data_IF_160247522160
#
_entry.id   IF_160247522160
#
_cell.length_a   1.000
_cell.length_b   1.000
_cell.length_c   1.000
_cell.angle_alpha   90.00
_cell.angle_beta   90.00
_cell.angle_gamma   90.00
#
_symmetry.space_group_name_H-M   'P 1'
#
loop_
_entity.id
_entity.type
_entity.pdbx_description
1 polymer ?
#
# COMPACT_ATOMS: atom_id res chain seq x y z
N UNK A 1 10.37 34.44 -49.46
CA UNK A 1 11.25 34.57 -47.91
C UNK A 1 12.38 33.61 -48.13
N UNK A 2 13.65 34.25 -47.22
CA UNK A 2 14.72 34.10 -47.29
C UNK A 2 14.76 32.29 -46.93
N UNK A 3 16.13 31.76 -47.78
CA UNK A 3 16.31 30.45 -46.87
C UNK A 3 17.11 30.20 -45.53
N UNK A 4 17.42 32.06 -44.99
CA UNK A 4 18.34 31.83 -44.05
C UNK A 4 17.03 31.67 -42.88
N UNK A 5 15.32 32.27 -43.26
CA UNK A 5 14.33 32.56 -42.26
C UNK A 5 14.00 31.10 -41.74
N UNK A 6 14.36 30.15 -42.89
CA UNK A 6 13.69 29.09 -42.92
C UNK A 6 13.92 28.08 -41.94
N UNK A 7 15.81 28.18 -41.95
CA UNK A 7 16.71 27.80 -40.85
C UNK A 7 16.64 27.82 -39.88
N UNK A 8 16.42 28.91 -39.29
CA UNK A 8 16.75 29.75 -38.53
C UNK A 8 15.45 29.02 -37.62
N UNK A 9 14.15 28.87 -38.45
CA UNK A 9 12.83 28.48 -37.55
C UNK A 9 12.98 26.96 -37.24
N UNK A 10 13.32 26.25 -38.43
CA UNK A 10 13.73 25.36 -38.39
C UNK A 10 14.94 24.71 -36.81
N UNK A 11 15.78 25.66 -36.89
CA UNK A 11 16.72 25.52 -36.01
C UNK A 11 15.84 25.72 -34.43
N UNK A 12 14.82 26.61 -34.20
CA UNK A 12 14.61 26.85 -33.26
C UNK A 12 13.68 26.25 -32.78
N UNK A 13 13.01 25.22 -34.05
CA UNK A 13 11.96 23.85 -33.82
C UNK A 13 12.65 22.77 -33.06
N UNK A 14 13.90 22.45 -33.80
CA UNK A 14 14.49 21.10 -33.12
C UNK A 14 14.89 21.42 -31.92
N UNK A 15 15.59 22.72 -31.12
CA UNK A 15 16.14 22.92 -29.78
C UNK A 15 14.65 22.65 -29.07
N UNK A 16 13.53 23.93 -29.49
CA UNK A 16 12.45 24.10 -28.79
C UNK A 16 12.28 22.83 -28.45
N UNK A 17 11.81 21.39 -29.38
CA UNK A 17 11.59 20.37 -29.56
C UNK A 17 12.30 19.13 -28.58
N UNK A 18 13.49 19.34 -28.77
CA UNK A 18 14.92 18.26 -28.02
C UNK A 18 14.78 19.46 -25.98
N UNK A 19 14.68 20.62 -26.04
CA UNK A 19 14.17 20.96 -24.64
C UNK A 19 12.70 20.59 -23.98
N UNK A 20 12.05 20.32 -24.96
CA UNK A 20 10.60 19.86 -24.18
C UNK A 20 11.08 18.37 -23.99
N UNK A 21 11.19 18.01 -24.56
CA UNK A 21 11.63 16.35 -24.52
C UNK A 21 12.64 16.10 -23.41
N UNK A 22 13.76 16.48 -23.33
CA UNK A 22 14.07 16.65 -21.91
C UNK A 22 13.84 16.83 -20.79
N UNK A 23 13.27 18.08 -20.84
CA UNK A 23 12.25 18.27 -19.41
C UNK A 23 11.32 17.24 -19.37
N UNK A 24 10.49 16.87 -20.06
CA UNK A 24 9.36 15.96 -19.99
C UNK A 24 10.35 14.45 -19.82
N UNK A 25 11.35 13.98 -19.90
CA UNK A 25 12.17 13.18 -19.51
C UNK A 25 13.11 13.21 -18.01
N UNK A 26 12.70 14.22 -17.96
CA UNK A 26 13.76 14.87 -16.49
C UNK A 26 12.66 14.60 -14.83
N UNK A 27 11.18 15.01 -15.44
CA UNK A 27 10.21 15.33 -14.63
C UNK A 27 9.89 13.73 -15.03
N UNK A 28 10.04 13.02 -15.64
CA UNK A 28 9.44 11.24 -15.65
C UNK A 28 10.21 10.44 -14.64
N UNK A 29 11.35 10.79 -14.95
CA UNK A 29 12.51 10.02 -13.82
C UNK A 29 12.50 10.32 -12.74
N UNK A 30 12.46 12.05 -12.25
CA UNK A 30 12.09 12.20 -11.24
C UNK A 30 11.14 12.14 -10.28
N UNK A 31 10.17 11.80 -11.12
CA UNK A 31 8.19 10.65 -10.60
C UNK A 31 8.82 9.47 -10.48
N UNK A 32 9.51 8.74 -11.15
CA UNK A 32 9.70 7.26 -11.04
C UNK A 32 10.85 7.18 -9.56
N UNK A 33 11.45 8.15 -9.73
CA UNK A 33 12.65 7.53 -8.74
C UNK A 33 12.18 8.03 -7.34
N UNK A 34 10.59 8.80 -7.18
CA UNK A 34 10.12 9.28 -5.72
C UNK A 34 9.34 8.05 -5.86
N UNK A 35 8.77 7.23 -6.73
CA UNK A 35 7.72 6.06 -6.73
C UNK A 35 8.03 4.58 -5.71
N UNK A 36 9.78 5.04 -6.21
CA UNK A 36 10.75 4.06 -5.98
C UNK A 36 11.05 4.11 -4.69
N UNK A 37 11.09 5.36 -4.03
CA UNK A 37 11.85 6.09 -2.99
C UNK A 37 10.94 5.63 -1.93
N UNK A 38 9.43 5.81 -1.78
CA UNK A 38 8.42 5.41 -1.29
C UNK A 38 8.49 4.35 -1.41
N UNK A 39 7.62 3.33 -2.23
CA UNK A 39 7.62 1.88 -2.13
C UNK A 39 8.80 1.41 -1.70
N UNK A 40 10.05 1.89 -1.58
CA UNK A 40 10.88 1.07 -1.20
C UNK A 40 11.76 0.28 -2.48
N UNK A 41 11.53 -0.04 -3.58
CA UNK A 41 11.64 -0.62 -4.75
C UNK A 41 13.37 -0.32 -5.40
N UNK A 42 13.87 -1.11 -5.49
CA UNK A 42 15.18 -1.28 -5.95
C UNK A 42 14.86 -1.56 -6.92
N UNK A 43 15.33 -1.55 -8.73
CA UNK A 43 15.00 -1.69 -10.03
C UNK A 43 15.99 -3.01 -9.85
N UNK A 44 14.81 -4.50 -10.46
CA UNK A 44 15.85 -5.93 -10.65
C UNK A 44 15.76 -6.54 -9.20
N UNK A 45 15.10 -5.82 -7.96
CA UNK A 45 15.26 -6.66 -6.78
C UNK A 45 13.51 -7.00 -6.28
N UNK A 46 13.42 -8.05 -5.62
CA UNK A 46 12.14 -8.16 -5.46
C UNK A 46 11.78 -7.88 -4.39
N UNK A 47 10.62 -7.39 -4.46
CA UNK A 47 9.70 -6.98 -3.01
C UNK A 47 9.08 -8.21 -3.10
N UNK A 48 8.56 -7.74 -1.07
CA UNK A 48 8.08 -9.12 -0.26
C UNK A 48 6.14 -8.89 -0.90
N UNK A 49 5.83 -9.82 -1.17
CA UNK A 49 4.05 -9.92 -0.80
C UNK A 49 3.66 -10.81 -0.21
N UNK A 50 3.07 -10.74 1.56
CA UNK A 50 2.75 -11.53 2.18
C UNK A 50 1.00 -11.28 1.95
N UNK A 51 0.29 -12.76 1.89
CA UNK A 51 -1.41 -12.49 2.51
C UNK A 51 -0.99 -13.69 3.38
N UNK A 52 -2.71 -13.34 4.11
CA UNK A 52 -3.22 -14.63 4.96
C UNK A 52 -3.66 -15.64 4.44
N UNK A 53 -4.32 -17.14 4.84
CA UNK A 53 -4.81 -18.12 4.22
C UNK A 53 -6.14 -17.25 4.27
N UNK A 54 -6.74 -18.07 3.51
CA UNK A 54 -8.29 -18.10 3.34
C UNK A 54 -8.71 -19.17 4.72
N UNK A 55 -9.83 -18.15 5.00
CA UNK A 55 -10.74 -18.87 6.74
C UNK A 55 -11.02 -20.25 5.78
N UNK A 56 -11.78 -20.37 5.14
CA UNK A 56 -12.82 -21.41 4.63
C UNK A 56 -12.51 -22.46 3.80
N UNK A 57 -10.95 -22.14 3.06
CA UNK A 57 -10.50 -23.42 2.75
C UNK A 57 -8.79 -24.03 3.36
N UNK A 58 -9.28 -25.46 3.28
CA UNK A 58 -7.09 -26.47 3.79
C UNK A 58 -6.60 -25.83 2.75
N UNK A 59 -6.54 -25.77 2.02
CA UNK A 59 -5.43 -25.53 0.92
C UNK A 59 -4.02 -23.97 1.42
N UNK A 60 -3.56 -24.19 1.33
CA UNK A 60 -2.58 -23.15 1.78
C UNK A 60 -2.09 -22.07 0.83
N UNK A 61 -2.40 -22.29 -0.32
CA UNK A 61 -2.89 -21.41 -1.63
C UNK A 61 -4.02 -21.08 -1.67
N UNK A 62 -5.23 -20.86 -1.44
CA UNK A 62 -6.52 -20.58 -0.98
C UNK A 62 -6.76 -19.14 -1.18
N UNK A 63 -7.16 -18.11 -1.57
CA UNK A 63 -6.77 -16.78 -0.96
C UNK A 63 -7.90 -16.14 -1.73
N UNK A 64 -8.86 -15.55 -1.13
CA UNK A 64 -10.30 -15.06 -1.74
C UNK A 64 -10.20 -14.06 -2.66
N UNK A 65 -11.19 -14.24 -3.52
CA UNK A 65 -11.29 -13.15 -5.04
C UNK A 65 -10.56 -11.84 -4.92
N UNK A 66 -11.10 -11.36 -3.82
CA UNK A 66 -10.99 -9.95 -3.60
C UNK A 66 -9.20 -9.44 -3.44
N UNK A 67 -8.39 -10.89 -2.31
CA UNK A 67 -7.32 -10.92 -1.64
C UNK A 67 -6.04 -10.87 -2.80
N UNK A 68 -6.61 -11.67 -3.68
CA UNK A 68 -6.10 -12.47 -5.18
C UNK A 68 -5.81 -10.74 -5.88
N UNK A 69 -6.76 -10.06 -6.17
CA UNK A 69 -7.28 -8.82 -6.78
C UNK A 69 -6.58 -7.89 -5.82
N UNK A 70 -6.45 -7.68 -4.90
CA UNK A 70 -5.41 -6.80 -4.13
C UNK A 70 -3.70 -6.75 -4.21
N UNK A 71 -4.02 -8.28 -4.12
CA UNK A 71 -2.13 -8.96 -4.25
C UNK A 71 -1.81 -8.40 -5.88
N UNK A 72 -2.42 -8.16 -6.94
CA UNK A 72 -2.81 -8.22 -8.13
C UNK A 72 -2.11 -6.48 -8.28
N UNK A 73 -2.95 -5.89 -7.37
CA UNK A 73 -2.51 -4.20 -7.41
C UNK A 73 -1.59 -3.96 -7.07
N UNK A 74 -1.18 -4.12 -6.21
CA UNK A 74 0.14 -4.35 -5.36
C UNK A 74 1.65 -4.64 -6.31
N UNK A 75 1.25 -5.98 -7.02
CA UNK A 75 2.41 -6.20 -7.91
C UNK A 75 2.80 -5.05 -9.21
N UNK A 76 1.06 -5.06 -9.70
CA UNK A 76 1.25 -3.52 -10.29
C UNK A 76 1.92 -2.86 -10.02
N UNK A 77 1.80 -2.52 -9.11
CA UNK A 77 2.92 -0.75 -8.72
C UNK A 77 4.02 -1.36 -8.06
N UNK A 78 4.28 -1.90 -7.52
CA UNK A 78 6.13 -2.94 -7.81
C UNK A 78 6.73 -3.28 -9.28
N UNK A 79 5.81 -3.45 -10.08
CA UNK A 79 5.95 -3.60 -11.43
C UNK A 79 6.36 -2.19 -12.29
N UNK A 80 5.37 -1.55 -12.02
CA UNK A 80 5.50 0.15 -12.38
C UNK A 80 6.89 0.75 -11.95
N UNK A 81 7.42 0.51 -10.83
CA UNK A 81 8.66 0.73 -10.00
C UNK A 81 9.86 0.28 -10.87
N UNK A 82 9.79 -1.20 -11.30
CA UNK A 82 10.62 -1.90 -12.20
C UNK A 82 11.21 -2.67 -11.02
N UNK A 83 10.43 -3.05 -9.93
CA UNK A 83 10.56 -4.41 -9.26
C UNK A 83 9.94 -5.71 -9.26
N UNK A 84 10.66 -6.74 -9.18
CA UNK A 84 9.96 -8.00 -8.64
C UNK A 84 9.20 -8.57 -7.70
N UNK A 85 7.87 -8.92 -7.18
CA UNK A 85 7.66 -9.88 -6.60
C UNK A 85 7.44 -11.10 -6.53
N UNK A 86 7.91 -11.10 -5.10
CA UNK A 86 8.17 -12.47 -4.04
C UNK A 86 6.59 -12.96 -3.64
N UNK A 87 5.78 -13.53 -4.14
CA UNK A 87 4.61 -14.08 -3.18
C UNK A 87 4.62 -15.26 -1.88
N UNK A 88 4.93 -15.20 -0.69
CA UNK A 88 4.89 -15.63 0.27
C UNK A 88 3.94 -15.86 1.17
N UNK A 89 3.15 -17.36 1.17
CA UNK A 89 2.34 -17.62 2.10
C UNK A 89 2.93 -17.53 3.44
N UNK A 90 1.63 -16.93 4.57
CA UNK A 90 2.26 -16.28 6.07
C UNK A 90 2.68 -17.05 6.95
N UNK A 91 2.71 -18.81 6.54
CA UNK A 91 4.00 -19.66 7.12
C UNK A 91 5.49 -19.54 6.94
N UNK A 92 5.91 -19.31 5.69
CA UNK A 92 7.07 -19.35 5.38
C UNK A 92 7.87 -18.30 5.52
N UNK A 93 8.43 -18.16 7.05
CA UNK A 93 8.95 -17.11 7.96
C UNK A 93 10.65 -16.90 7.55
N UNK A 94 11.15 -17.97 6.44
CA UNK A 94 12.72 -18.06 6.09
C UNK A 94 13.00 -17.16 5.20
N UNK A 95 12.46 -16.33 4.36
CA UNK A 95 12.74 -15.53 3.62
C UNK A 95 12.99 -14.05 4.12
N UNK A 96 14.94 -14.20 4.25
CA UNK A 96 15.22 -12.57 4.71
C UNK A 96 14.70 -11.04 5.11
N UNK A 97 14.24 -11.46 6.13
CA UNK A 97 13.28 -9.81 6.53
C UNK A 97 14.17 -8.46 5.99
N UNK A 98 13.88 -7.62 5.76
CA UNK A 98 14.15 -6.36 5.69
C UNK A 98 15.43 -5.88 4.11
N UNK A 99 16.01 -6.57 3.11
CA UNK A 99 16.48 -7.04 2.36
C UNK A 99 15.64 -5.57 1.12
N UNK A 100 14.21 -6.21 1.04
CA UNK A 100 13.06 -5.39 -0.03
C UNK A 100 11.90 -4.90 1.13
N UNK A 101 10.97 -3.77 0.10
CA UNK A 101 10.06 -3.21 0.55
C UNK A 101 8.60 -4.82 1.02
N UNK A 102 8.02 -4.11 1.83
CA UNK A 102 7.28 -5.57 2.07
C UNK A 102 5.66 -5.40 2.32
N UNK A 103 4.64 -5.97 1.36
CA UNK A 103 3.39 -5.52 1.67
C UNK A 103 2.50 -6.66 2.47
N UNK A 104 2.00 -6.52 3.55
CA UNK A 104 1.16 -7.54 4.32
C UNK A 104 -0.26 -7.02 3.68
N UNK A 105 -0.74 -8.38 3.25
CA UNK A 105 -2.63 -7.97 3.35
C UNK A 105 -3.51 -9.20 4.11
N UNK A 106 -4.38 -8.52 4.68
CA UNK A 106 -5.17 -9.41 5.93
C UNK A 106 -4.49 -9.26 7.13
N UNK A 107 -5.55 -9.49 7.87
CA UNK A 107 -5.39 -8.85 9.37
C UNK A 107 -4.64 -10.11 10.67
N UNK A 108 -4.36 -9.91 11.90
CA UNK A 108 -3.22 -10.61 12.23
C UNK A 108 -3.98 -12.17 12.67
N UNK A 109 -5.02 -12.33 12.74
CA UNK A 109 -5.56 -13.89 12.91
C UNK A 109 -5.39 -15.05 11.95
N UNK A 110 -5.43 -14.14 10.10
CA UNK A 110 -4.69 -15.01 9.09
C UNK A 110 -3.01 -14.72 8.74
N UNK A 111 -2.49 -13.82 9.17
CA UNK A 111 -1.05 -13.41 8.67
C UNK A 111 -0.18 -13.46 10.16
N UNK A 112 0.35 -14.33 10.32
CA UNK A 112 1.12 -14.74 11.66
C UNK A 112 2.36 -13.61 11.71
N UNK A 113 2.81 -12.60 10.39
CA UNK A 113 3.89 -12.08 9.74
C UNK A 113 3.04 -10.42 10.20
N UNK A 114 2.12 -10.31 10.03
CA UNK A 114 1.05 -9.01 10.35
C UNK A 114 0.85 -8.62 12.05
N UNK A 115 1.09 -9.98 12.72
CA UNK A 115 0.76 -10.28 14.01
C UNK A 115 1.90 -9.61 14.65
N UNK A 116 2.85 -10.22 13.89
CA UNK A 116 4.56 -9.52 14.38
C UNK A 116 5.03 -7.55 14.35
N UNK A 117 4.43 -7.64 13.37
CA UNK A 117 4.14 -5.93 12.86
C UNK A 117 3.67 -5.12 13.65
N UNK A 118 2.25 -5.57 14.00
CA UNK A 118 1.28 -4.83 14.84
C UNK A 118 1.61 -4.51 15.87
N UNK A 119 2.49 -5.61 16.48
CA UNK A 119 2.91 -5.63 18.25
C UNK A 119 4.34 -5.00 18.34
N UNK A 120 5.16 -4.75 17.11
CA UNK A 120 6.06 -3.79 16.85
C UNK A 120 6.30 -2.98 16.85
N UNK A 121 5.53 -2.30 15.37
CA UNK A 121 5.77 -1.23 15.03
C UNK A 121 4.25 -0.47 15.25
N UNK A 122 2.95 -0.86 15.29
CA UNK A 122 1.42 -0.49 14.82
C UNK A 122 1.03 -0.62 16.88
N UNK A 123 1.60 -0.08 17.87
CA UNK A 123 1.22 -0.29 19.18
C UNK A 123 0.01 0.20 20.07
N UNK A 124 -0.47 1.26 18.95
CA UNK A 124 -1.51 1.49 19.17
C UNK A 124 -2.97 1.33 18.90
N UNK A 125 -2.84 0.35 17.73
CA UNK A 125 -3.81 -0.40 17.41
C UNK A 125 -4.04 -1.99 18.19
N UNK A 126 -5.02 -2.14 18.67
CA UNK A 126 -5.45 -3.53 19.43
C UNK A 126 -6.78 -4.14 18.53
N UNK A 127 -6.37 -5.18 17.88
CA UNK A 127 -7.27 -6.25 17.35
C UNK A 127 -8.58 -6.57 18.32
N UNK A 128 -9.46 -6.63 17.82
CA UNK A 128 -10.60 -7.33 19.10
C UNK A 128 -11.14 -8.61 17.31
N UNK A 129 -12.55 -9.56 18.26
CA UNK A 129 -12.86 -10.80 17.82
C UNK A 129 -13.62 -9.56 16.08
N UNK A 130 -14.41 -8.80 16.39
CA UNK A 130 -14.68 -8.32 14.92
C UNK A 130 -13.93 -7.00 14.50
N UNK A 131 -13.15 -6.71 15.04
CA UNK A 131 -12.77 -5.00 14.74
C UNK A 131 -11.59 -4.47 15.17
N UNK A 132 -10.77 -3.23 14.81
CA UNK A 132 -9.99 -2.94 15.85
C UNK A 132 -10.20 -2.09 16.63
N UNK A 133 -9.31 -1.58 18.04
CA UNK A 133 -9.39 -0.09 18.38
C UNK A 133 -7.99 0.85 17.87
N UNK A 134 -8.08 2.03 18.05
CA UNK A 134 -7.09 2.79 17.82
C UNK A 134 -7.67 4.29 18.10
N UNK A 135 -7.26 5.43 19.84
CA UNK A 135 -7.04 6.27 20.06
C UNK A 135 -8.55 6.71 20.62
N UNK A 136 -8.56 5.43 21.49
CA UNK A 136 -9.93 4.90 22.05
C UNK A 136 -11.36 5.04 20.77
N UNK A 137 -11.52 4.91 19.97
CA UNK A 137 -12.13 4.46 18.96
C UNK A 137 -12.29 3.11 18.24
N UNK A 138 -13.18 2.42 18.27
CA UNK A 138 -13.84 1.42 17.87
C UNK A 138 -14.46 1.00 16.37
N UNK A 139 -13.35 0.63 15.65
CA UNK A 139 -13.62 0.09 14.03
C UNK A 139 -14.54 -1.37 14.02
N UNK A 140 -15.93 -1.86 13.48
CA UNK A 140 -16.37 -2.58 13.60
C UNK A 140 -17.26 -2.31 11.79
N UNK A 141 -17.24 -4.04 11.47
CA UNK A 141 -18.49 -4.12 9.70
C UNK A 141 -19.52 -3.83 10.29
N UNK A 142 -20.11 -3.20 9.18
CA UNK A 142 -21.54 -3.05 9.64
C UNK A 142 -21.87 -3.51 8.06
N UNK A 143 -23.42 -3.83 7.83
CA UNK A 143 -23.98 -3.90 6.59
C UNK A 143 -23.86 -2.36 5.51
N UNK A 144 -23.56 -0.96 6.12
CA UNK A 144 -23.32 0.16 5.33
C UNK A 144 -21.70 0.17 5.03
N UNK A 145 -21.51 -0.22 6.17
CA UNK A 145 -19.68 0.38 6.21
C UNK A 145 -18.64 -1.11 6.52
N UNK A 146 -17.52 -1.17 5.67
CA UNK A 146 -16.62 -1.97 5.79
C UNK A 146 -15.24 -1.26 6.05
N UNK A 147 -14.65 -1.63 6.85
CA UNK A 147 -13.32 -0.88 7.73
C UNK A 147 -11.78 -1.50 7.22
N UNK A 148 -10.74 -1.05 6.82
CA UNK A 148 -8.94 -1.41 7.01
C UNK A 148 -8.59 -0.42 7.79
N UNK A 149 -7.65 -1.24 8.05
CA UNK A 149 -6.52 -0.36 8.46
C UNK A 149 -5.48 -0.17 7.53
N UNK A 150 -4.78 0.69 6.67
CA UNK A 150 -3.72 1.14 5.70
C UNK A 150 -2.16 1.90 6.48
N UNK A 151 -1.32 1.10 6.65
CA UNK A 151 0.09 1.71 7.32
C UNK A 151 1.29 1.54 6.43
N UNK A 152 2.08 2.42 6.60
CA UNK A 152 3.28 2.38 6.33
C UNK A 152 4.48 2.53 7.56
N UNK A 153 5.03 2.19 7.73
CA UNK A 153 6.24 2.15 8.37
C UNK A 153 7.32 1.43 8.47
N UNK A 154 8.97 1.93 9.03
CA UNK A 154 10.30 1.40 8.44
C UNK A 154 10.48 0.25 9.60
N UNK A 155 10.95 -0.86 9.37
CA UNK A 155 11.36 -2.16 9.80
C UNK A 155 12.08 -3.12 8.80
N UNK A 156 13.48 -2.56 8.94
CA UNK A 156 15.01 -2.06 7.86
C UNK A 156 14.84 -1.59 6.49
N UNK A 157 13.83 -2.10 5.93
CA UNK A 157 12.64 -1.72 4.48
C UNK A 157 11.09 -1.31 5.06
N UNK A 158 10.35 -0.38 3.88
CA UNK A 158 9.31 0.25 4.35
C UNK A 158 8.47 -1.28 4.12
N UNK A 159 7.51 -1.09 5.19
CA UNK A 159 6.59 -2.48 5.37
C UNK A 159 5.19 -1.36 4.93
N UNK A 160 4.26 -1.80 4.16
CA UNK A 160 2.80 -1.36 4.22
C UNK A 160 2.32 -2.75 4.34
N UNK A 161 0.96 -2.10 5.82
CA UNK A 161 0.27 -3.20 6.09
C UNK A 161 -0.88 -2.90 5.53
N UNK A 162 -1.97 -3.55 5.01
CA UNK A 162 -3.02 -3.73 4.33
C UNK A 162 -4.12 -4.33 5.74
N UNK A 163 -4.65 -4.61 6.07
CA UNK A 163 -5.77 -4.95 7.32
C UNK A 163 -6.78 -4.50 7.21
N UNK A 164 -7.45 -4.99 6.16
CA UNK A 164 -9.12 -5.04 6.28
C UNK A 164 -9.44 -5.71 7.26
N UNK A 165 -11.19 -5.32 7.99
CA UNK A 165 -11.62 -6.51 8.68
C UNK A 165 -12.26 -8.08 7.18
N UNK A 166 -12.39 -7.44 6.38
CA UNK A 166 -13.11 -8.24 5.97
C UNK A 166 -12.04 -8.13 4.15
N UNK A 167 -12.12 -9.29 3.11
CA UNK A 167 -10.94 -8.71 1.69
C UNK A 167 -12.01 -7.74 1.06
N UNK A 168 -12.83 -7.10 1.12
CA UNK A 168 -13.17 -6.05 0.28
C UNK A 168 -12.25 -4.83 0.98
N UNK A 169 -12.04 -4.76 2.34
CA UNK A 169 -11.15 -3.95 3.05
C UNK A 169 -9.83 -3.77 2.47
N UNK A 170 -9.17 -4.84 2.15
CA UNK A 170 -8.01 -5.78 1.78
C UNK A 170 -7.39 -4.57 0.43
N UNK A 171 -9.10 -4.99 -0.51
CA UNK A 171 -8.66 -4.67 -1.85
C UNK A 171 -8.91 -2.76 -1.77
N UNK A 172 -9.83 -2.51 -1.12
CA UNK A 172 -10.12 -0.84 -1.02
C UNK A 172 -8.93 -0.22 -0.40
N UNK A 173 -8.12 -0.96 0.44
CA UNK A 173 -6.76 -0.84 1.20
C UNK A 173 -5.55 -0.44 0.03
N UNK A 174 -5.30 -1.43 -1.02
CA UNK A 174 -4.51 -1.35 -2.14
C UNK A 174 -5.05 -0.40 -2.91
N UNK A 175 -6.39 -0.26 -3.13
CA UNK A 175 -6.83 0.46 -4.53
C UNK A 175 -6.19 2.14 -3.82
N UNK A 176 -6.55 2.14 -2.55
CA UNK A 176 -6.38 3.77 -1.57
C UNK A 176 -5.21 4.04 -2.01
N UNK A 177 -3.95 3.01 -1.80
CA UNK A 177 -2.81 3.21 -2.09
C UNK A 177 -2.00 3.48 -3.39
N UNK A 178 -2.63 2.69 -4.36
CA UNK A 178 -2.34 2.77 -5.92
C UNK A 178 -2.57 3.71 -6.18
N UNK A 179 -3.83 4.25 -5.56
CA UNK A 179 -4.17 5.90 -6.11
C UNK A 179 -3.55 7.31 -5.23
N UNK A 180 -3.07 7.04 -3.84
CA UNK A 180 -2.96 8.37 -3.10
C UNK A 180 -1.43 8.11 -2.96
N UNK A 181 -0.56 7.14 -2.60
CA UNK A 181 0.74 7.09 -2.17
C UNK A 181 1.36 8.41 -2.79
N UNK A 182 1.28 9.06 -3.81
CA UNK A 182 2.30 10.53 -4.01
C UNK A 182 1.89 12.07 -3.06
N UNK A 183 0.68 11.56 -2.26
CA UNK A 183 0.11 12.49 -1.15
C UNK A 183 0.79 11.98 0.09
N UNK A 184 0.90 10.63 0.40
CA UNK A 184 1.31 9.95 1.65
C UNK A 184 2.50 10.58 2.15
N UNK A 185 2.68 10.50 3.31
CA UNK A 185 4.11 10.52 3.64
C UNK A 185 4.89 9.18 4.19
N UNK A 186 5.63 9.16 4.56
CA UNK A 186 6.57 7.93 4.36
C UNK A 186 6.64 6.90 5.52
N UNK A 187 5.27 7.39 6.49
CA UNK A 187 4.96 6.40 7.52
C UNK A 187 3.97 7.43 8.08
N UNK A 188 3.02 6.51 7.34
CA UNK A 188 1.43 6.78 8.13
C UNK A 188 0.53 5.32 8.92
N UNK A 189 -0.28 5.59 9.25
CA UNK A 189 -1.80 4.94 9.65
C UNK A 189 -2.64 5.14 9.56
N UNK A 190 -4.15 5.28 8.32
CA UNK A 190 -5.06 5.28 8.20
C UNK A 190 -5.55 4.32 8.10
N UNK A 191 -7.32 5.10 9.08
CA UNK A 191 -8.50 3.83 9.11
C UNK A 191 -9.05 4.03 7.66
N UNK A 192 -9.16 3.40 6.84
CA UNK A 192 -10.20 3.18 6.07
C UNK A 192 -11.74 3.02 5.89
N UNK A 193 -13.08 4.00 5.20
CA UNK A 193 -14.07 3.66 5.58
C UNK A 193 -14.68 2.93 3.80
N UNK A 194 -14.81 1.91 3.93
CA UNK A 194 -15.53 1.53 2.73
C UNK A 194 -17.09 1.66 2.62
N UNK A 195 -17.84 2.64 1.83
CA UNK A 195 -19.44 2.60 2.19
C UNK A 195 -20.34 1.86 1.34
N UNK A 196 -21.28 1.18 1.38
CA UNK A 196 -22.15 0.29 0.77
C UNK A 196 -21.13 -0.40 -0.05
N UNK A 197 -20.55 -1.08 0.47
CA UNK A 197 -19.90 -2.15 -0.16
C UNK A 197 -20.52 -3.46 -1.23
N UNK A 198 -21.85 -3.69 -0.91
CA UNK A 198 -22.54 -4.30 -1.40
C UNK A 198 -23.49 -4.22 -2.78
N UNK A 199 -23.13 -2.58 -2.68
CA UNK A 199 -23.93 -1.63 -4.28
C UNK A 199 -22.56 -1.44 -5.08
N UNK A 200 -21.59 -0.55 -4.41
CA UNK A 200 -20.61 0.05 -4.76
C UNK A 200 -18.76 -0.38 -4.96
N UNK A 201 -19.51 -1.83 -4.38
CA UNK A 201 -17.86 -2.28 -3.89
C UNK A 201 -16.75 -1.74 -3.12
N UNK A 202 -15.46 -1.92 -3.94
CA UNK A 202 -14.40 -0.69 -3.09
C UNK A 202 -14.24 0.67 -3.13
N UNK A 203 -15.41 1.39 -4.80
CA UNK A 203 -15.47 2.77 -5.27
C UNK A 203 -15.59 3.44 -4.14
N UNK A 204 -16.14 3.63 -3.25
CA UNK A 204 -16.55 4.42 -2.62
C UNK A 204 -15.91 4.13 -1.10
N UNK A 205 -14.34 4.24 -1.39
CA UNK A 205 -13.36 4.08 -0.45
C UNK A 205 -12.75 5.83 0.14
N UNK A 206 -13.33 5.72 1.38
CA UNK A 206 -12.79 7.33 1.81
C UNK A 206 -11.85 7.06 3.44
N UNK A 207 -10.59 7.86 3.64
CA UNK A 207 -10.28 8.24 4.89
C UNK A 207 -10.90 8.29 6.07
N UNK A 208 -11.84 7.66 6.90
CA UNK A 208 -12.40 8.01 8.23
C UNK A 208 -11.67 8.09 9.53
N UNK A 209 -10.13 8.19 9.51
CA UNK A 209 -9.32 8.98 10.30
C UNK A 209 -7.73 8.86 10.25
N UNK A 210 -7.22 9.80 10.13
CA UNK A 210 -5.77 10.02 10.25
C UNK A 210 -5.06 9.58 12.06
N UNK A 211 -4.81 7.95 11.88
CA UNK A 211 -4.76 7.32 13.18
C UNK A 211 -2.47 7.47 13.32
N UNK A 212 -2.05 7.96 12.47
CA UNK A 212 -0.82 8.57 12.60
C UNK A 212 -0.24 8.69 13.75
N UNK A 213 -0.96 9.55 14.30
CA UNK A 213 -0.24 10.11 15.74
C UNK A 213 -0.18 9.14 17.29
N UNK A 214 -1.21 8.26 16.70
CA UNK A 214 -1.29 7.16 18.04
C UNK A 214 -1.25 5.97 17.44
N UNK A 215 -1.24 5.57 16.55
CA UNK A 215 -1.35 4.27 16.05
C UNK A 215 0.35 3.27 16.49
N UNK A 216 1.78 4.63 16.34
CA UNK A 216 2.75 4.05 16.30
C UNK A 216 3.11 4.06 17.85
N UNK A 217 2.63 4.87 18.70
CA UNK A 217 2.61 4.91 21.03
C UNK A 217 2.47 3.86 20.73
N UNK A 218 2.48 3.33 22.09
CA UNK A 218 2.58 2.21 22.92
C UNK A 218 0.66 3.09 22.98
N UNK A 219 -0.37 2.33 23.04
CA UNK A 219 -1.88 2.12 23.97
C UNK A 219 -1.60 2.48 25.21
N UNK A 220 -1.86 3.89 25.15
CA UNK A 220 -1.54 4.53 27.07
C UNK A 220 -2.86 3.61 27.91
N UNK A 221 -2.04 2.59 28.26
CA UNK A 221 -2.98 1.50 29.21
C UNK A 221 -3.86 2.14 30.28
N UNK A 222 -5.17 2.06 29.60
CA UNK A 222 -6.14 2.88 31.05
C UNK A 222 -5.63 1.91 32.26
N UNK A 223 -5.17 2.51 33.05
CA UNK A 223 -5.08 2.12 34.71
C UNK A 223 -6.64 2.08 34.82
N UNK A 224 -7.63 0.86 35.33
CA UNK A 224 -8.58 1.12 36.19
C UNK A 224 -8.46 -0.54 36.65
#
# INVERSE_FOLDING_TARGET
>A
MRVVDLLINLLASVIAGTAVWLAQFAIRRRRLDRERAFFGVTPGVSSLLVTGRHHSSPSELSVHRRDVAALVELATLVRECGGRTDLIGGADIRQELGRSAEFCVGGPTVNPRTAVHLRSALRGIAYENRGFSVGGTTYVNDPENSYALLACFRAPAPVFYLGGLASDGNLAAARYLAKHYGDLPQEFCLVLRVREPAAYGTDLTEVAADVSDVAFKAASGGED
#
